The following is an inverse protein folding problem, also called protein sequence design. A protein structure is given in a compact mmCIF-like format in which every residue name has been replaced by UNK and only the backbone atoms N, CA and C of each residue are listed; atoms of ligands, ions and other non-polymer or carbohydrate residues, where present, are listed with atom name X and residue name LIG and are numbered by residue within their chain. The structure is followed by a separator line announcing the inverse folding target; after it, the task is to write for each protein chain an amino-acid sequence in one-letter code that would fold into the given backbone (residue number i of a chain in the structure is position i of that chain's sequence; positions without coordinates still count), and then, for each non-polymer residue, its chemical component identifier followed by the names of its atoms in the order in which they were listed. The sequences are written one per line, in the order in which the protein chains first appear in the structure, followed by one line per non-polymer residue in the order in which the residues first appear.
data_IF_137377091992
#
_entry.id   IF_137377091992
#
_cell.length_a   1.000
_cell.length_b   1.000
_cell.length_c   1.000
_cell.angle_alpha   90.00
_cell.angle_beta   90.00
_cell.angle_gamma   90.00
#
_symmetry.space_group_name_H-M   'P 1'
#
loop_
_entity.id
_entity.type
_entity.pdbx_description
1 polymer ?
#
# COMPACT_ATOMS: atom_id res chain seq x y z
N UNK A 1 9.70 -13.98 -26.52
CA UNK A 1 8.85 -13.19 -25.78
C UNK A 1 8.17 -13.93 -25.02
N UNK A 2 8.21 -13.63 -23.60
CA UNK A 2 7.24 -13.62 -22.69
C UNK A 2 6.13 -13.82 -22.49
N UNK A 3 5.54 -14.61 -22.77
CA UNK A 3 3.50 -13.70 -22.41
C UNK A 3 3.56 -13.63 -20.65
N UNK A 4 2.86 -12.72 -20.18
CA UNK A 4 2.77 -12.73 -18.93
C UNK A 4 2.08 -13.89 -18.67
N UNK A 5 2.41 -14.92 -17.35
CA UNK A 5 2.01 -15.93 -16.96
C UNK A 5 0.60 -15.60 -16.76
N UNK A 6 -1.03 -15.67 -17.32
CA UNK A 6 -2.24 -15.30 -17.46
C UNK A 6 -2.71 -16.19 -15.93
N UNK A 7 -2.32 -16.89 -15.54
CA UNK A 7 -2.67 -17.29 -14.17
C UNK A 7 -2.29 -16.81 -13.16
N UNK A 8 -1.41 -15.84 -12.90
CA UNK A 8 -1.09 -15.26 -11.74
C UNK A 8 -1.63 -13.85 -12.15
N UNK A 9 -2.24 -13.35 -10.40
CA UNK A 9 -2.31 -12.30 -10.37
C UNK A 9 -1.58 -10.61 -10.63
N UNK A 10 -1.94 -9.66 -11.23
CA UNK A 10 -1.02 -8.90 -11.35
C UNK A 10 -1.45 -7.69 -10.53
N UNK A 11 -1.17 -7.15 -9.60
CA UNK A 11 -1.78 -5.49 -8.78
C UNK A 11 -0.90 -4.49 -8.91
N UNK A 12 -1.27 -3.34 -9.31
CA UNK A 12 -0.89 -2.32 -8.58
C UNK A 12 -1.42 -1.42 -7.47
N UNK A 13 -0.92 -1.47 -6.62
CA UNK A 13 -1.62 -1.27 -4.88
C UNK A 13 -0.63 -0.22 -4.66
N UNK A 14 -1.44 0.81 -3.92
CA UNK A 14 -1.05 2.59 -3.33
C UNK A 14 -1.41 2.34 -1.56
N UNK A 15 -0.46 2.43 -0.96
CA UNK A 15 -0.24 2.69 0.68
C UNK A 15 -0.03 4.30 0.91
N UNK A 16 -0.50 4.88 1.76
CA UNK A 16 -0.35 6.07 2.22
C UNK A 16 0.33 6.06 3.66
N UNK A 17 1.25 5.90 3.59
CA UNK A 17 2.16 6.36 5.34
C UNK A 17 2.18 7.47 6.18
N UNK A 18 1.57 7.46 7.52
CA UNK A 18 1.05 8.43 7.96
C UNK A 18 2.28 8.88 8.87
N UNK A 19 2.31 10.14 8.70
CA UNK A 19 3.44 11.20 9.44
C UNK A 19 2.60 12.14 10.69
N UNK A 20 3.06 12.17 11.98
CA UNK A 20 2.52 12.44 12.66
C UNK A 20 3.49 13.74 13.48
N UNK A 21 3.46 14.73 13.30
CA UNK A 21 4.17 16.03 14.08
C UNK A 21 4.13 15.77 15.39
N UNK A 22 5.41 16.02 16.26
CA UNK A 22 5.47 15.92 17.37
C UNK A 22 4.61 17.29 18.19
N UNK A 23 4.22 16.98 19.56
CA UNK A 23 3.77 18.10 19.95
C UNK A 23 4.12 19.45 20.63
N UNK A 24 4.10 20.26 19.87
CA UNK A 24 4.11 21.97 20.66
C UNK A 24 4.55 22.75 19.02
N UNK A 25 4.05 24.11 18.89
CA UNK A 25 4.12 24.97 18.24
C UNK A 25 3.67 24.91 16.34
N UNK A 26 2.98 25.92 16.56
CA UNK A 26 2.08 25.87 15.21
C UNK A 26 2.77 25.69 13.47
N UNK A 27 3.72 26.39 13.59
CA UNK A 27 4.50 26.57 12.13
C UNK A 27 5.78 25.41 11.91
N UNK A 28 5.62 24.89 13.08
CA UNK A 28 7.36 23.72 12.79
C UNK A 28 6.69 22.48 12.58
N UNK A 29 5.04 22.30 12.39
CA UNK A 29 4.55 20.64 12.68
C UNK A 29 4.25 20.28 11.10
N UNK A 30 3.99 20.71 10.31
CA UNK A 30 4.16 20.32 9.40
C UNK A 30 5.37 19.84 8.50
N UNK A 31 6.24 20.60 8.23
CA UNK A 31 7.20 20.16 7.96
C UNK A 31 7.71 18.95 8.68
N UNK A 32 7.55 18.86 9.59
CA UNK A 32 7.84 17.69 10.65
C UNK A 32 7.12 16.26 10.12
N UNK A 33 5.94 16.97 9.89
CA UNK A 33 5.01 15.97 9.88
C UNK A 33 5.55 15.02 8.53
N UNK A 34 5.57 16.22 7.42
CA UNK A 34 5.91 15.83 6.15
C UNK A 34 7.32 14.97 6.05
N UNK A 35 7.71 15.40 6.69
CA UNK A 35 9.58 14.74 6.71
C UNK A 35 9.24 13.00 7.71
N UNK A 36 8.60 13.04 8.45
CA UNK A 36 8.22 11.91 9.24
C UNK A 36 7.54 10.66 8.38
N UNK A 37 6.44 11.44 7.38
CA UNK A 37 5.72 10.67 7.04
C UNK A 37 6.85 9.94 5.59
N UNK A 38 7.73 11.11 4.78
CA UNK A 38 8.77 10.57 4.17
C UNK A 38 9.25 9.39 4.44
N UNK A 39 10.34 9.40 6.07
CA UNK A 39 10.83 8.48 6.17
C UNK A 39 9.83 7.56 6.38
N UNK A 40 9.21 7.07 7.12
CA UNK A 40 8.41 6.19 7.19
C UNK A 40 8.26 5.18 5.50
N UNK A 41 8.01 6.15 5.15
CA UNK A 41 7.69 5.50 3.23
C UNK A 41 9.23 4.90 2.60
N UNK A 42 10.11 5.82 3.41
CA UNK A 42 11.31 5.09 2.75
C UNK A 42 11.79 3.27 3.10
N UNK A 43 11.69 3.73 4.35
CA UNK A 43 11.59 2.23 5.31
C UNK A 43 11.01 1.36 4.77
N UNK A 44 9.48 1.70 4.94
CA UNK A 44 8.83 0.84 4.13
C UNK A 44 8.79 0.39 2.78
N UNK A 45 9.35 1.10 2.15
CA UNK A 45 9.72 0.82 0.93
C UNK A 45 11.19 -0.14 0.67
N UNK A 46 11.96 0.28 1.66
CA UNK A 46 12.93 -0.72 1.83
C UNK A 46 12.46 -2.21 2.25
N UNK A 47 11.27 -2.35 3.34
CA UNK A 47 10.96 -3.50 3.95
C UNK A 47 10.29 -4.51 2.26
N UNK A 48 9.43 -3.44 2.07
CA UNK A 48 8.54 -4.20 0.46
C UNK A 48 9.18 -4.66 -0.64
N UNK A 49 10.69 -4.07 -0.33
CA UNK A 49 11.86 -5.19 -1.75
C UNK A 49 12.06 -6.28 -1.19
N UNK A 50 12.62 -6.41 0.27
CA UNK A 50 13.36 -6.93 0.88
C UNK A 50 13.04 -8.30 1.72
N UNK A 51 11.71 -7.92 1.96
CA UNK A 51 10.94 -8.87 2.29
C UNK A 51 10.49 -10.16 2.13
N UNK A 52 10.50 -11.56 1.77
CA UNK A 52 9.92 -12.36 1.23
C UNK A 52 9.09 -12.86 2.10
N UNK A 53 7.98 -12.32 1.24
CA UNK A 53 5.65 -13.04 1.02
C UNK A 53 5.59 -14.01 0.54
N UNK A 54 5.64 -15.32 1.46
CA UNK A 54 4.78 -16.34 0.55
C UNK A 54 3.71 -15.84 -0.36
N UNK A 55 3.71 -16.50 -1.67
CA UNK A 55 3.02 -16.56 -2.69
C UNK A 55 2.79 -14.93 -3.35
N UNK A 56 3.67 -14.14 -3.11
CA UNK A 56 3.83 -12.64 -3.56
C UNK A 56 5.24 -12.11 -3.90
N UNK A 57 5.23 -11.89 -5.19
CA UNK A 57 6.09 -11.17 -5.47
C UNK A 57 6.43 -9.71 -5.85
N UNK A 58 7.31 -8.50 -5.51
CA UNK A 58 6.76 -7.28 -5.68
C UNK A 58 8.20 -7.11 -7.18
N UNK A 59 7.46 -6.18 -8.09
CA UNK A 59 8.20 -6.00 -9.23
C UNK A 59 8.71 -5.36 -9.45
N UNK A 60 7.81 -3.87 -8.89
CA UNK A 60 8.20 -2.25 -9.02
C UNK A 60 7.96 -1.97 -7.87
N UNK A 61 8.34 -0.73 -7.72
CA UNK A 61 7.68 0.52 -6.26
C UNK A 61 8.23 1.20 -6.87
N UNK A 62 7.15 2.06 -6.58
CA UNK A 62 7.24 3.86 -7.03
C UNK A 62 7.17 4.88 -5.57
N UNK A 63 8.15 5.89 -5.38
CA UNK A 63 7.86 6.81 -4.13
C UNK A 63 7.58 7.82 -5.01
N UNK A 64 7.94 7.75 -5.39
CA UNK A 64 7.74 9.82 -6.63
C UNK A 64 6.71 10.68 -6.51
N UNK A 65 5.54 9.62 -5.79
CA UNK A 65 4.48 10.76 -5.10
C UNK A 65 4.31 11.63 -4.36
N UNK A 66 4.03 12.71 -4.40
CA UNK A 66 4.26 14.25 -3.66
C UNK A 66 3.49 13.68 -2.34
N UNK A 67 4.47 14.15 -1.00
CA UNK A 67 3.72 14.58 0.33
C UNK A 67 2.36 15.21 0.41
N UNK A 68 1.42 14.76 0.81
CA UNK A 68 -0.19 15.84 0.95
C UNK A 68 -0.44 15.61 2.36
N UNK A 69 -1.23 16.46 2.81
CA UNK A 69 -1.58 17.30 4.45
C UNK A 69 -3.21 16.94 4.14
N UNK A 70 -3.99 16.25 5.18
CA UNK A 70 -5.11 16.68 5.15
C UNK A 70 -5.27 16.91 6.86
N UNK A 71 -6.56 17.96 6.78
CA UNK A 71 -7.03 17.95 8.31
C UNK A 71 -7.83 16.82 8.56
N UNK A 72 -7.86 16.00 9.56
CA UNK A 72 -8.20 15.30 10.54
C UNK A 72 -9.63 15.76 11.14
N UNK A 73 -10.75 15.98 10.86
CA UNK A 73 -11.59 16.58 11.57
C UNK A 73 -12.16 15.74 12.78
N UNK A 74 -11.86 14.86 12.76
CA UNK A 74 -11.76 13.70 14.19
C UNK A 74 -10.76 14.30 15.48
N UNK A 75 -9.02 14.38 14.98
CA UNK A 75 -8.64 14.29 15.99
C UNK A 75 -8.56 15.68 16.08
N UNK A 76 -9.19 16.79 15.25
CA UNK A 76 -8.54 18.38 14.94
C UNK A 76 -7.37 19.01 14.19
N UNK A 77 -6.51 17.71 14.00
CA UNK A 77 -5.03 17.75 13.79
C UNK A 77 -4.82 17.49 12.17
N UNK A 78 -3.68 18.38 11.37
CA UNK A 78 -2.96 18.29 9.91
C UNK A 78 -2.27 17.24 10.70
N UNK A 79 -2.65 15.91 9.63
CA UNK A 79 -2.05 14.60 9.40
C UNK A 79 -1.12 14.97 7.82
N UNK A 80 0.38 14.16 7.82
CA UNK A 80 1.12 13.82 6.57
C UNK A 80 1.01 12.99 6.02
N UNK A 81 0.45 12.46 4.87
CA UNK A 81 0.58 11.53 4.12
C UNK A 81 1.40 11.00 2.88
N UNK A 82 2.61 10.23 3.16
CA UNK A 82 3.30 10.31 1.89
C UNK A 82 3.29 8.46 1.04
N UNK A 83 2.56 8.69 -0.23
CA UNK A 83 2.58 7.78 -0.87
C UNK A 83 3.19 6.77 -1.18
N UNK A 84 2.71 5.76 -1.48
CA UNK A 84 3.85 4.19 -2.02
C UNK A 84 2.57 3.56 -3.33
N UNK A 85 3.51 3.81 -4.43
CA UNK A 85 2.80 2.66 -5.48
C UNK A 85 3.52 1.54 -5.72
N UNK A 86 3.25 0.57 -5.26
CA UNK A 86 3.88 -0.96 -5.86
C UNK A 86 2.87 -2.18 -7.09
N UNK A 87 3.70 -2.30 -7.79
CA UNK A 87 3.19 -3.48 -8.59
C UNK A 87 3.60 -5.20 -8.25
N UNK A 88 2.86 -5.83 -7.85
CA UNK A 88 2.66 -7.06 -7.26
C UNK A 88 2.30 -8.34 -8.18
N UNK A 89 3.13 -9.18 -8.04
CA UNK A 89 2.68 -10.88 -8.53
C UNK A 89 2.52 -11.62 -7.62
N UNK A 90 0.88 -12.20 -7.40
CA UNK A 90 0.84 -13.13 -6.29
C UNK A 90 0.13 -14.36 -7.37
N UNK A 91 0.26 -15.69 -6.21
CA UNK A 91 -0.08 -17.05 -6.98
C UNK A 91 -1.71 -16.75 -6.75
N UNK A 92 -2.76 -16.27 -5.60
CA UNK A 92 -3.36 -16.16 -5.75
C UNK A 92 -3.94 -15.08 -5.00
N UNK A 93 -5.37 -14.62 -4.62
CA UNK A 93 -6.25 -13.44 -4.45
C UNK A 93 -5.90 -13.70 -2.71
N UNK A 94 -6.24 -14.49 -2.21
CA UNK A 94 -5.80 -14.71 -0.74
C UNK A 94 -4.27 -14.10 -0.15
N UNK A 95 -3.21 -14.63 -1.40
CA UNK A 95 -1.80 -13.94 -0.65
C UNK A 95 -2.07 -12.36 -0.63
N UNK A 96 -2.92 -11.89 -1.10
CA UNK A 96 -2.86 -10.23 -1.23
C UNK A 96 -3.79 -9.47 -0.20
N UNK A 97 -4.89 -10.49 0.27
CA UNK A 97 -5.52 -9.79 1.67
C UNK A 97 -4.84 -9.11 2.80
N UNK A 98 -3.87 -9.63 2.97
CA UNK A 98 -2.93 -9.52 3.90
C UNK A 98 -1.94 -7.64 3.78
N UNK A 99 -2.07 -7.20 2.79
CA UNK A 99 -2.11 -6.05 2.01
C UNK A 99 -3.47 -5.36 2.38
N UNK A 100 -4.35 -5.45 1.70
CA UNK A 100 -5.68 -4.98 1.44
C UNK A 100 -6.10 -4.60 3.17
N UNK A 101 -5.90 -5.30 3.92
CA UNK A 101 -6.32 -4.74 5.39
C UNK A 101 -5.44 -3.90 6.07
N UNK A 102 -4.41 -3.55 5.15
CA UNK A 102 -3.82 -2.54 6.39
C UNK A 102 -4.32 -1.25 6.45
N UNK A 103 -3.89 -0.45 7.49
CA UNK A 103 -4.16 0.65 7.75
C UNK A 103 -3.86 1.74 6.67
N UNK A 104 -3.09 1.47 6.11
CA UNK A 104 -2.22 2.59 4.95
C UNK A 104 -2.79 1.86 3.89
N UNK A 105 -3.15 0.99 3.46
CA UNK A 105 -4.31 0.63 1.84
C UNK A 105 -4.98 1.87 1.55
N UNK A 106 -4.82 2.06 0.81
CA UNK A 106 -5.56 3.39 -0.55
C UNK A 106 -6.44 2.67 -1.82
N UNK A 107 -5.80 1.72 -2.22
CA UNK A 107 -6.34 1.67 -3.86
C UNK A 107 -5.49 0.22 -4.65
N UNK A 108 -6.37 -0.70 -4.88
CA UNK A 108 -5.59 -1.56 -5.44
C UNK A 108 -6.27 -1.56 -7.08
N UNK A 109 -5.41 -1.88 -8.29
CA UNK A 109 -5.93 -2.01 -9.03
C UNK A 109 -5.14 -2.96 -9.83
N UNK A 110 -6.28 -4.02 -10.89
CA UNK A 110 -5.78 -5.81 -11.07
C UNK A 110 -5.38 -4.88 -12.78
N UNK A 111 -4.15 -5.24 -12.62
CA UNK A 111 -3.43 -4.86 -14.30
C UNK A 111 -3.75 -6.33 -14.73
N UNK A 112 -3.49 -7.70 -14.11
CA UNK A 112 -4.09 -9.02 -15.23
C UNK A 112 -4.08 -10.14 -13.96
N UNK A 113 -5.09 -11.53 -14.76
CA UNK A 113 -5.56 -11.52 -15.71
C UNK A 113 -6.82 -9.93 -15.92
N UNK A 114 -7.47 -10.29 -17.09
CA UNK A 114 -8.85 -9.22 -17.26
C UNK A 114 -10.23 -9.68 -16.54
N UNK A 115 -10.16 -11.27 -16.24
CA UNK A 115 -11.52 -11.66 -15.45
C UNK A 115 -10.70 -13.00 -14.41
N UNK A 116 -11.29 -12.46 -13.52
CA UNK A 116 -10.96 -13.73 -12.15
C UNK A 116 -11.97 -14.43 -11.75
N UNK A 117 -11.80 -15.93 -11.57
CA UNK A 117 -13.04 -16.47 -11.35
C UNK A 117 -12.88 -17.40 -10.19
N UNK A 118 -13.69 -17.29 -9.22
CA UNK A 118 -13.54 -17.58 -7.80
C UNK A 118 -14.21 -18.43 -7.24
N UNK A 119 -14.62 -19.72 -6.75
CA UNK A 119 -15.32 -20.71 -6.27
C UNK A 119 -16.18 -20.29 -4.75
N UNK A 120 -16.63 -20.77 -5.09
CA UNK A 120 -17.32 -20.36 -3.47
C UNK A 120 -16.63 -20.44 -2.29
N UNK A 121 -15.97 -21.80 -1.96
CA UNK A 121 -14.79 -21.95 -1.09
C UNK A 121 -13.85 -20.61 -0.82
N UNK A 122 -13.28 -20.10 -2.00
CA UNK A 122 -12.62 -18.99 -2.41
C UNK A 122 -13.09 -17.41 -2.03
N UNK A 123 -14.51 -17.33 -2.12
CA UNK A 123 -14.72 -16.56 -1.80
C UNK A 123 -15.19 -16.10 -0.29
N UNK A 124 -15.61 -17.62 0.11
CA UNK A 124 -15.68 -17.18 1.69
C UNK A 124 -15.13 -16.92 2.49
N UNK A 125 -13.70 -17.81 2.77
CA UNK A 125 -12.42 -17.52 2.46
C UNK A 125 -11.61 -16.01 2.87
N UNK A 126 -12.27 -15.22 1.61
CA UNK A 126 -12.12 -13.75 1.26
C UNK A 126 -12.84 -13.34 2.59
N UNK A 127 -14.07 -13.52 2.70
CA UNK A 127 -14.80 -12.53 3.64
C UNK A 127 -14.51 -12.93 4.97
N UNK A 128 -14.48 -14.25 5.18
CA UNK A 128 -14.41 -14.31 6.84
C UNK A 128 -12.90 -14.08 7.42
N UNK A 129 -11.80 -13.18 6.34
CA UNK A 129 -10.63 -12.89 6.56
C UNK A 129 -10.32 -11.65 7.96
#
# INVERSE_FOLDING_TARGET
MDFPDETKLRLKVRFDYRGEGKQGRLFSRWKEGEEVAEEIREQRAILLRNIPIQGVKIEDINTNGEVYVVYDENSGREVAYAPVEFVLEADTIEDVIPFLLRDEFRKVEVLSPARISLDKYQVERIIYK
#
